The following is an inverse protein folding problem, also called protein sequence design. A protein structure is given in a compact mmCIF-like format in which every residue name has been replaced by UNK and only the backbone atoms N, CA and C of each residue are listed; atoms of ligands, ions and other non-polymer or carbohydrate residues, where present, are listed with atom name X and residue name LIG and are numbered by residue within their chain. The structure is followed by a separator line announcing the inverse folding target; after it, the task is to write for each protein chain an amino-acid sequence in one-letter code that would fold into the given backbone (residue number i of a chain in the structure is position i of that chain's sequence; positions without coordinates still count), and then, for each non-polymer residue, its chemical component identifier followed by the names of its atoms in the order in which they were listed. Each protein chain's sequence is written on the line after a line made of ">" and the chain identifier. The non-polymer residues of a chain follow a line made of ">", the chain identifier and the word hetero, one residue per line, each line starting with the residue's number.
data_IF_986734838855
#
_entry.id   IF_986734838855
#
_cell.length_a   1.000
_cell.length_b   1.000
_cell.length_c   1.000
_cell.angle_alpha   90.00
_cell.angle_beta   90.00
_cell.angle_gamma   90.00
#
_symmetry.space_group_name_H-M   'P 1'
#
loop_
_entity.id
_entity.type
_entity.pdbx_description
1 polymer ?
#
# COMPACT_ATOMS: atom_id res chain seq x y z
N UNK A 1 -18.81 -16.66 43.22
CA UNK A 1 -19.27 -15.93 42.21
C UNK A 1 -18.53 -14.72 42.20
N UNK A 2 -18.17 -14.24 42.46
CA UNK A 2 -16.84 -12.74 41.28
C UNK A 2 -16.36 -13.38 40.43
N UNK A 3 -15.30 -14.45 40.87
CA UNK A 3 -14.70 -15.01 39.70
C UNK A 3 -15.28 -15.62 38.05
N UNK A 4 -16.69 -16.04 38.19
CA UNK A 4 -17.33 -16.11 37.74
C UNK A 4 -17.77 -15.12 36.86
N UNK A 5 -17.81 -13.87 37.01
CA UNK A 5 -17.95 -12.09 36.90
C UNK A 5 -17.05 -12.24 35.90
N UNK A 6 -15.20 -12.38 36.15
CA UNK A 6 -14.64 -12.24 35.73
C UNK A 6 -14.23 -13.03 34.25
N UNK A 7 -14.72 -14.10 34.68
CA UNK A 7 -14.63 -15.00 33.26
C UNK A 7 -15.97 -14.61 32.53
N UNK A 8 -16.77 -14.08 32.32
CA UNK A 8 -17.68 -13.83 31.59
C UNK A 8 -17.18 -12.21 31.22
N UNK A 9 -17.07 -11.94 31.70
CA UNK A 9 -16.49 -10.21 31.26
C UNK A 9 -15.24 -10.75 30.13
N UNK A 10 -14.16 -11.39 30.47
CA UNK A 10 -12.95 -11.88 29.66
C UNK A 10 -13.38 -12.90 28.09
N UNK A 11 -14.66 -13.54 28.73
CA UNK A 11 -14.90 -13.66 26.87
C UNK A 11 -15.38 -12.76 26.38
N UNK A 12 -16.30 -12.12 27.02
CA UNK A 12 -16.93 -10.89 26.13
C UNK A 12 -15.63 -10.06 25.61
N UNK A 13 -14.84 -9.66 25.88
CA UNK A 13 -13.61 -8.87 25.74
C UNK A 13 -13.20 -9.88 23.92
N UNK A 14 -12.85 -11.09 24.28
CA UNK A 14 -11.78 -11.44 23.02
C UNK A 14 -13.43 -12.02 21.98
N UNK A 15 -14.81 -11.93 22.42
CA UNK A 15 -15.59 -11.55 21.01
C UNK A 15 -15.74 -9.98 20.28
N UNK A 16 -15.15 -9.12 21.02
CA UNK A 16 -15.19 -7.90 20.46
C UNK A 16 -14.11 -8.07 18.97
N UNK A 17 -12.58 -8.66 19.41
CA UNK A 17 -11.31 -8.73 18.85
C UNK A 17 -11.36 -8.94 17.62
N UNK A 18 -12.98 -9.68 17.24
CA UNK A 18 -12.78 -10.58 15.64
C UNK A 18 -13.52 -9.58 14.44
N UNK A 19 -13.28 -8.55 14.77
CA UNK A 19 -12.72 -7.59 13.08
C UNK A 19 -11.63 -8.11 12.71
N UNK A 20 -11.60 -8.87 11.70
CA UNK A 20 -11.29 -9.56 11.00
C UNK A 20 -10.92 -8.72 9.62
N UNK A 21 -9.82 -7.96 9.60
CA UNK A 21 -8.70 -6.78 8.63
C UNK A 21 -8.66 -7.33 7.49
N UNK A 22 -10.70 -8.23 7.29
CA UNK A 22 -10.22 -8.52 5.53
C UNK A 22 -11.45 -7.78 5.11
N UNK A 23 -11.15 -7.08 5.14
CA UNK A 23 -12.66 -6.27 3.65
C UNK A 23 -11.91 -4.94 3.18
N UNK A 24 -10.35 -5.63 2.17
CA UNK A 24 -10.88 -4.80 0.96
C UNK A 24 -10.31 -5.66 -0.25
N UNK A 25 -10.88 -6.56 -0.72
CA UNK A 25 -10.46 -7.51 -1.91
C UNK A 25 -9.87 -6.54 -2.69
N UNK A 26 -8.36 -6.46 -2.97
CA UNK A 26 -7.56 -5.87 -4.05
C UNK A 26 -8.47 -6.30 -5.52
N UNK A 27 -8.75 -4.92 -6.00
CA UNK A 27 -9.63 -4.97 -7.08
C UNK A 27 -8.89 -5.83 -8.37
N UNK A 28 -9.24 -6.58 -8.85
CA UNK A 28 -8.50 -7.19 -10.46
C UNK A 28 -8.11 -6.10 -11.16
N UNK A 29 -7.26 -6.11 -11.21
CA UNK A 29 -6.79 -5.01 -12.26
C UNK A 29 -6.51 -5.45 -13.80
N UNK A 30 -7.23 -5.60 -14.41
CA UNK A 30 -7.26 -6.45 -15.58
C UNK A 30 -7.21 -5.36 -16.96
N UNK A 31 -6.65 -5.95 -18.17
CA UNK A 31 -6.44 -4.77 -19.43
C UNK A 31 -5.25 -3.53 -19.44
N UNK A 32 -5.09 -3.03 -20.05
CA UNK A 32 -4.09 -2.10 -20.44
C UNK A 32 -4.28 -0.60 -19.07
N UNK A 33 -3.10 -0.24 -18.36
CA UNK A 33 -3.29 0.40 -17.64
C UNK A 33 -3.71 0.06 -16.32
N UNK A 34 -4.32 -1.15 -16.12
CA UNK A 34 -4.70 -1.78 -14.61
C UNK A 34 -6.80 -0.87 -14.82
N UNK A 35 -7.00 -1.54 -16.29
CA UNK A 35 -8.27 -0.76 -16.71
C UNK A 35 -8.33 0.48 -16.98
N UNK A 36 -7.64 1.94 -17.18
CA UNK A 36 -7.23 2.91 -17.18
C UNK A 36 -7.20 2.96 -18.58
N UNK A 37 -7.30 3.93 -19.36
CA UNK A 37 -7.32 4.57 -20.69
C UNK A 37 -5.65 5.11 -20.37
N UNK A 38 -4.58 4.49 -21.73
CA UNK A 38 -3.51 5.21 -21.98
C UNK A 38 -3.16 6.69 -22.00
N UNK A 39 -1.94 6.63 -21.58
CA UNK A 39 -1.76 8.22 -21.62
C UNK A 39 -2.08 9.16 -22.71
N UNK A 40 -2.76 10.42 -22.47
CA UNK A 40 -2.80 10.87 -23.24
C UNK A 40 -1.62 12.22 -23.43
N UNK A 41 -2.03 13.41 -23.90
CA UNK A 41 -1.28 14.53 -24.17
C UNK A 41 -1.00 15.38 -22.66
N UNK A 42 -2.25 15.03 -21.86
CA UNK A 42 -2.76 15.93 -20.72
C UNK A 42 -2.31 15.01 -19.70
N UNK A 43 -1.02 14.95 -18.48
CA UNK A 43 -0.53 14.13 -17.67
C UNK A 43 -1.78 13.70 -16.51
N UNK A 44 -2.24 12.96 -16.79
CA UNK A 44 -3.35 11.99 -15.50
C UNK A 44 -2.87 11.22 -14.39
N UNK A 45 -3.48 11.75 -13.56
CA UNK A 45 -2.97 10.55 -11.93
C UNK A 45 -2.84 8.94 -12.72
N UNK A 46 -2.18 8.38 -12.50
CA UNK A 46 -2.42 6.65 -12.39
C UNK A 46 -2.82 5.64 -11.48
N UNK A 47 -3.51 5.07 -11.28
CA UNK A 47 -4.33 4.39 -10.75
C UNK A 47 -4.69 4.80 -8.97
N UNK A 48 -5.71 5.98 -9.73
CA UNK A 48 -5.93 6.71 -8.20
C UNK A 48 -6.78 6.02 -7.25
N UNK A 49 -7.05 5.91 -5.98
CA UNK A 49 -6.96 5.15 -5.13
C UNK A 49 -6.53 3.65 -5.20
N UNK A 50 -5.31 3.89 -6.03
CA UNK A 50 -4.71 2.20 -5.34
C UNK A 50 -3.66 2.50 -5.40
N UNK A 51 -2.98 3.11 -6.14
CA UNK A 51 -1.01 3.20 -6.38
C UNK A 51 -1.43 4.90 -5.42
N UNK A 52 -2.28 5.87 -5.46
CA UNK A 52 -1.76 7.35 -5.08
C UNK A 52 -2.36 7.23 -3.35
N UNK A 53 -0.95 7.41 -2.54
CA UNK A 53 -1.40 7.31 -1.26
C UNK A 53 -1.50 9.13 -0.83
N UNK A 54 -1.86 9.47 0.35
CA UNK A 54 -1.47 10.85 1.26
C UNK A 54 -0.01 11.08 0.76
N UNK A 55 1.04 10.10 1.18
CA UNK A 55 2.44 10.57 1.53
C UNK A 55 3.25 10.31 0.25
N UNK A 56 4.17 11.77 0.28
CA UNK A 56 5.06 11.24 -0.89
C UNK A 56 5.70 10.66 -0.77
N UNK A 57 6.15 10.20 -1.95
CA UNK A 57 6.95 8.87 -2.58
C UNK A 57 7.62 9.11 -3.72
N UNK A 58 8.48 8.49 -4.02
CA UNK A 58 9.68 9.09 -4.85
C UNK A 58 11.12 8.84 -4.86
N UNK A 59 11.68 9.12 -6.20
CA UNK A 59 13.19 8.60 -6.54
C UNK A 59 13.41 7.10 -6.77
N UNK A 60 12.01 6.50 -7.66
CA UNK A 60 12.05 5.22 -7.64
C UNK A 60 13.09 5.01 -9.09
N UNK A 61 13.97 3.59 -8.32
CA UNK A 61 14.96 3.15 -9.35
C UNK A 61 14.72 1.49 -9.34
N UNK A 62 15.31 1.36 -10.74
CA UNK A 62 15.27 -0.44 -10.50
C UNK A 62 17.12 -0.85 -10.37
N UNK A 63 16.90 -1.63 -9.93
CA UNK A 63 18.84 -2.30 -9.40
C UNK A 63 19.00 -2.70 -11.66
N UNK A 64 20.35 -2.66 -11.78
CA UNK A 64 20.85 -3.28 -12.74
C UNK A 64 20.67 -4.89 -13.30
N UNK A 65 20.24 -5.38 -12.41
CA UNK A 65 20.19 -6.44 -12.34
C UNK A 65 18.70 -7.26 -12.73
N UNK A 66 17.47 -6.17 -12.56
CA UNK A 66 15.98 -5.96 -12.77
C UNK A 66 15.36 -6.46 -11.75
N UNK A 67 15.76 -6.88 -10.36
CA UNK A 67 14.88 -7.17 -9.79
C UNK A 67 14.47 -7.02 -8.46
N UNK A 68 14.62 -5.67 -8.35
CA UNK A 68 14.61 -4.81 -7.14
C UNK A 68 14.23 -3.28 -7.69
N UNK A 69 12.87 -2.88 -7.13
CA UNK A 69 12.84 -1.64 -7.32
C UNK A 69 12.58 -0.49 -5.78
N UNK A 70 13.41 0.34 -5.36
CA UNK A 70 13.66 0.73 -4.46
C UNK A 70 12.71 2.20 -4.71
N UNK A 71 12.49 2.64 -3.96
CA UNK A 71 11.66 4.02 -3.69
C UNK A 71 11.68 4.64 -2.36
N UNK A 72 11.70 6.19 -1.96
CA UNK A 72 11.76 6.17 -0.52
C UNK A 72 10.43 7.04 -0.28
N UNK A 73 9.85 6.89 1.09
CA UNK A 73 8.58 7.42 1.53
C UNK A 73 8.56 8.20 2.75
N UNK A 74 8.10 9.49 2.92
CA UNK A 74 7.79 10.16 3.70
C UNK A 74 7.15 8.70 5.41
N UNK A 75 7.48 8.84 5.96
CA UNK A 75 7.21 8.05 7.32
C UNK A 75 6.77 8.92 8.09
N UNK A 76 7.38 9.87 8.58
CA UNK A 76 6.67 10.98 9.07
C UNK A 76 6.95 12.21 9.16
N UNK A 77 5.44 13.32 9.11
CA UNK A 77 6.10 14.36 9.02
C UNK A 77 6.79 15.08 10.01
N UNK A 78 7.89 16.48 9.33
CA UNK A 78 8.75 16.76 10.04
C UNK A 78 7.57 17.95 10.89
N UNK A 79 8.27 18.03 12.57
CA UNK A 79 7.78 18.83 13.20
C UNK A 79 8.82 20.22 13.36
N UNK A 80 8.00 21.04 13.35
CA UNK A 80 8.38 22.86 13.07
C UNK A 80 9.27 23.03 11.56
N UNK A 81 10.55 23.03 12.17
CA UNK A 81 11.82 23.20 11.59
C UNK A 81 12.45 22.45 10.84
N UNK A 82 12.10 21.08 10.95
CA UNK A 82 12.90 19.47 10.66
C UNK A 82 12.30 19.00 9.55
N UNK A 83 13.35 18.67 8.77
CA UNK A 83 12.88 17.63 7.87
C UNK A 83 11.88 16.06 8.00
N UNK A 84 11.01 16.12 7.22
CA UNK A 84 10.46 14.99 7.08
C UNK A 84 11.57 13.54 7.32
N UNK A 85 11.30 12.73 7.98
CA UNK A 85 11.44 11.46 8.36
C UNK A 85 11.18 10.58 6.83
N UNK A 86 12.21 9.69 6.54
CA UNK A 86 12.44 9.72 5.54
C UNK A 86 12.59 7.95 5.35
N UNK A 87 12.34 7.34 5.21
CA UNK A 87 12.70 5.95 5.05
C UNK A 87 12.80 5.28 3.28
N UNK A 88 13.68 3.89 3.05
CA UNK A 88 13.68 3.70 1.63
C UNK A 88 13.22 2.10 1.47
N UNK A 89 11.97 1.94 0.53
CA UNK A 89 11.31 0.78 0.51
C UNK A 89 12.41 0.36 -0.94
N UNK A 90 11.50 -0.98 -0.91
CA UNK A 90 11.79 -2.00 -1.79
C UNK A 90 10.65 -3.12 -2.39
N UNK A 91 10.27 -3.27 -3.57
CA UNK A 91 9.83 -4.50 -4.17
C UNK A 91 10.52 -5.22 -5.09
N UNK A 92 9.84 -6.13 -5.41
CA UNK A 92 10.02 -7.24 -6.40
C UNK A 92 10.40 -6.73 -7.70
N UNK A 93 10.58 -6.36 -8.77
CA UNK A 93 10.32 -5.61 -9.85
C UNK A 93 9.78 -6.72 -10.79
N UNK A 94 9.83 -8.28 -10.54
CA UNK A 94 8.77 -9.33 -11.59
C UNK A 94 7.25 -8.76 -11.49
N UNK A 95 7.02 -7.78 -10.54
CA UNK A 95 5.56 -7.72 -10.72
C UNK A 95 5.43 -6.87 -12.26
N UNK A 96 6.68 -5.92 -12.26
CA UNK A 96 6.43 -5.34 -14.00
C UNK A 96 5.86 -6.44 -14.86
N UNK A 97 6.43 -6.93 -14.99
CA UNK A 97 6.32 -8.34 -15.84
C UNK A 97 5.03 -9.00 -15.42
N UNK A 98 4.63 -9.41 -14.70
CA UNK A 98 2.99 -9.63 -14.71
C UNK A 98 2.19 -8.91 -14.54
N UNK A 99 2.25 -7.17 -14.68
CA UNK A 99 1.71 -5.76 -15.37
C UNK A 99 2.08 -5.96 -17.23
N UNK A 100 2.85 -6.46 -17.46
CA UNK A 100 3.08 -5.97 -18.84
C UNK A 100 1.95 -6.24 -20.13
N UNK A 101 1.32 -5.41 -20.57
CA UNK A 101 0.38 -6.00 -21.85
C UNK A 101 0.92 -7.32 -22.37
N UNK A 102 -0.21 -8.22 -23.06
CA UNK A 102 0.28 -9.46 -23.60
C UNK A 102 -0.29 -8.53 -24.86
N UNK A 103 0.69 -8.55 -26.23
CA UNK A 103 0.46 -8.15 -27.66
C UNK A 103 0.43 -9.61 -28.02
#
# INVERSE_FOLDING_TARGET
>A
MKTACYSILLLSILLITSESYSRDEFPMLEGPYLGQQGPGLVPERFAPGIIQTHEWEGGATITPDGKYLFFNRVVAPGIGDEWPDVDTYWVDAQIIEALRPKL
#
